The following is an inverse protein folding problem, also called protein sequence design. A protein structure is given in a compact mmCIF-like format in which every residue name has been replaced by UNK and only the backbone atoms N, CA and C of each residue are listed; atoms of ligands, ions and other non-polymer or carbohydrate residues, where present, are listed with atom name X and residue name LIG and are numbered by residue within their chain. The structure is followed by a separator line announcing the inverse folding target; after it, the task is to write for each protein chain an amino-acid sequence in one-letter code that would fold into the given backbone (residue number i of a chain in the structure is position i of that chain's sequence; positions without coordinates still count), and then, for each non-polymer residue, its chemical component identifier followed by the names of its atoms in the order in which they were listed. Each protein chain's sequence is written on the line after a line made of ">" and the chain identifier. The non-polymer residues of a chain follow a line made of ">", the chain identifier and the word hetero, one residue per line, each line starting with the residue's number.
data_IF_794974266366
#
_entry.id   IF_794974266366
#
_cell.length_a   1.000
_cell.length_b   1.000
_cell.length_c   1.000
_cell.angle_alpha   90.00
_cell.angle_beta   90.00
_cell.angle_gamma   90.00
#
_symmetry.space_group_name_H-M   'P 1'
#
loop_
_entity.id
_entity.type
_entity.pdbx_description
1 polymer ?
#
# COMPACT_ATOMS: atom_id res chain seq x y z
N UNK A 1 -17.98 -3.21 -25.36
CA UNK A 1 -18.48 -4.26 -25.51
C UNK A 1 -18.43 -4.87 -24.08
N UNK A 2 -19.35 -5.77 -23.57
CA UNK A 2 -19.34 -6.24 -22.62
C UNK A 2 -18.89 -6.94 -22.02
N UNK A 3 -18.46 -6.77 -20.32
CA UNK A 3 -17.39 -6.86 -19.58
C UNK A 3 -17.41 -8.80 -19.24
N UNK A 4 -18.62 -9.37 -20.05
CA UNK A 4 -18.91 -10.74 -19.80
C UNK A 4 -18.35 -11.41 -20.70
N UNK A 5 -18.01 -10.67 -21.63
CA UNK A 5 -17.14 -11.38 -22.94
C UNK A 5 -15.83 -11.86 -22.44
N UNK A 6 -15.20 -10.72 -21.79
CA UNK A 6 -13.58 -11.16 -21.38
C UNK A 6 -13.52 -11.91 -20.25
N UNK A 7 -14.21 -12.35 -19.47
CA UNK A 7 -14.57 -13.37 -18.30
C UNK A 7 -14.63 -14.94 -18.78
N UNK A 8 -14.92 -14.66 -20.44
CA UNK A 8 -14.90 -16.23 -21.12
C UNK A 8 -13.72 -16.76 -21.41
N UNK A 9 -12.77 -15.42 -21.79
CA UNK A 9 -11.56 -15.92 -22.28
C UNK A 9 -10.65 -16.29 -20.84
N UNK A 10 -9.80 -18.10 -21.70
CA UNK A 10 -9.42 -18.63 -21.03
C UNK A 10 -7.83 -17.92 -21.00
N UNK A 11 -7.19 -16.95 -20.83
CA UNK A 11 -6.21 -16.20 -21.16
C UNK A 11 -6.58 -14.63 -19.58
N UNK A 12 -7.38 -14.77 -20.02
CA UNK A 12 -8.14 -13.58 -18.68
C UNK A 12 -7.96 -14.57 -17.51
N UNK A 13 -8.82 -15.53 -17.23
CA UNK A 13 -9.38 -16.37 -16.75
C UNK A 13 -7.73 -17.16 -15.73
N UNK A 14 -6.61 -17.38 -16.91
CA UNK A 14 -5.16 -17.38 -16.05
C UNK A 14 -4.65 -16.56 -15.83
N UNK A 15 -4.69 -15.24 -15.91
CA UNK A 15 -4.27 -14.02 -15.60
C UNK A 15 -5.12 -13.61 -14.58
N UNK A 16 -5.64 -13.77 -13.84
CA UNK A 16 -6.60 -13.55 -12.57
C UNK A 16 -5.85 -14.51 -11.85
N UNK A 17 -6.15 -16.02 -12.15
CA UNK A 17 -5.14 -16.85 -11.27
C UNK A 17 -4.37 -16.64 -10.40
N UNK A 18 -3.18 -16.08 -11.45
CA UNK A 18 -2.28 -15.55 -11.05
C UNK A 18 -2.18 -14.42 -10.08
N UNK A 19 -2.82 -13.28 -11.12
CA UNK A 19 -3.35 -12.09 -9.88
C UNK A 19 -3.75 -12.23 -8.25
N UNK A 20 -4.89 -13.44 -8.23
CA UNK A 20 -5.03 -13.64 -6.91
C UNK A 20 -3.95 -14.79 -6.26
N UNK A 21 -3.38 -15.31 -6.73
CA UNK A 21 -2.29 -15.83 -5.94
C UNK A 21 -1.31 -14.89 -5.25
N UNK A 22 -0.49 -13.67 -6.40
CA UNK A 22 0.22 -12.64 -6.32
C UNK A 22 -0.29 -12.05 -4.83
N UNK A 23 -1.56 -11.88 -4.55
CA UNK A 23 -2.03 -10.81 -3.16
C UNK A 23 -2.09 -11.38 -1.92
N UNK A 24 -1.80 -12.76 -2.17
CA UNK A 24 -1.65 -13.70 -0.56
C UNK A 24 -0.88 -14.42 -1.01
N UNK A 25 0.70 -14.75 -0.31
CA UNK A 25 1.35 -15.25 -0.41
C UNK A 25 2.48 -15.47 1.10
N UNK A 26 3.19 -16.94 1.26
CA UNK A 26 2.98 -17.24 2.90
C UNK A 26 4.55 -16.15 2.96
N UNK A 27 4.99 -15.75 4.21
CA UNK A 27 6.44 -15.09 4.37
C UNK A 27 7.40 -16.07 4.10
N UNK A 28 8.74 -15.31 3.10
CA UNK A 28 9.70 -16.06 2.78
C UNK A 28 10.31 -16.81 4.27
N UNK A 29 10.56 -15.99 5.13
CA UNK A 29 10.75 -16.74 6.27
C UNK A 29 10.14 -16.58 7.08
N UNK A 30 10.30 -17.52 8.61
CA UNK A 30 8.94 -17.47 9.50
C UNK A 30 9.04 -16.48 10.49
N UNK A 31 7.65 -15.86 10.75
CA UNK A 31 7.71 -14.27 10.98
C UNK A 31 6.88 -14.84 12.39
N UNK A 32 7.16 -13.89 13.75
CA UNK A 32 6.33 -13.85 14.82
C UNK A 32 5.58 -13.07 14.94
N UNK A 33 4.47 -12.83 15.74
CA UNK A 33 3.81 -11.74 16.64
C UNK A 33 4.72 -10.61 17.13
N UNK A 34 4.19 -9.66 16.83
CA UNK A 34 5.01 -8.29 17.67
C UNK A 34 4.04 -7.97 18.45
N UNK A 35 3.80 -8.06 19.85
CA UNK A 35 3.23 -7.34 20.86
C UNK A 35 4.24 -5.86 21.04
N UNK A 36 3.28 -4.59 21.05
CA UNK A 36 3.73 -3.59 21.69
C UNK A 36 2.71 -2.53 22.62
N UNK A 37 3.65 -2.64 24.05
CA UNK A 37 2.09 -2.68 25.13
C UNK A 37 1.49 -3.82 25.75
N UNK A 38 1.99 -4.70 25.43
CA UNK A 38 0.40 -5.86 25.51
C UNK A 38 -0.39 -6.20 24.29
N UNK A 39 -0.22 -5.46 23.09
CA UNK A 39 -1.36 -5.79 21.82
C UNK A 39 -0.40 -6.53 20.93
N UNK A 40 -0.76 -7.44 20.11
CA UNK A 40 -0.20 -7.68 19.15
C UNK A 40 -0.52 -6.71 17.98
N UNK A 41 0.58 -5.80 17.00
CA UNK A 41 0.29 -4.96 16.55
C UNK A 41 0.71 -5.44 14.89
N UNK A 42 1.91 -6.72 14.26
CA UNK A 42 2.17 -6.67 12.70
C UNK A 42 2.86 -7.90 13.72
N UNK A 43 4.21 -8.39 12.81
CA UNK A 43 5.11 -9.57 12.82
C UNK A 43 6.49 -8.95 12.46
N UNK A 44 7.44 -10.03 13.22
CA UNK A 44 8.60 -9.62 12.95
C UNK A 44 9.54 -11.06 12.78
N UNK A 45 10.48 -11.17 11.73
CA UNK A 45 10.98 -12.03 11.20
C UNK A 45 12.33 -12.24 12.59
N UNK A 46 12.52 -13.06 12.39
CA UNK A 46 13.34 -13.77 13.81
C UNK A 46 14.51 -13.19 13.03
N UNK A 47 15.18 -13.56 11.96
CA UNK A 47 16.63 -13.28 11.24
C UNK A 47 16.52 -11.78 11.50
N UNK A 48 15.34 -10.98 10.99
CA UNK A 48 15.46 -9.32 11.25
C UNK A 48 15.95 -9.45 12.46
N UNK A 49 15.20 -10.21 13.53
CA UNK A 49 15.71 -9.53 15.11
C UNK A 49 16.65 -10.12 15.45
N UNK A 50 17.52 -10.72 14.98
CA UNK A 50 19.27 -10.98 14.94
C UNK A 50 19.94 -10.44 14.25
N UNK A 51 19.52 -9.55 13.30
CA UNK A 51 20.36 -8.04 13.00
C UNK A 51 20.23 -7.10 13.78
N UNK A 52 19.30 -6.86 14.72
CA UNK A 52 19.58 -5.42 15.33
C UNK A 52 20.22 -5.98 16.39
N UNK A 53 21.37 -4.82 16.85
CA UNK A 53 22.26 -4.94 17.59
C UNK A 53 21.59 -4.11 18.95
N UNK A 54 21.79 -4.96 20.13
CA UNK A 54 21.49 -4.84 21.84
C UNK A 54 22.01 -3.19 21.85
N UNK A 55 23.24 -2.69 21.33
CA UNK A 55 23.70 -1.27 21.86
C UNK A 55 22.91 -0.39 20.99
N UNK A 56 22.96 -0.59 19.67
CA UNK A 56 21.77 0.71 19.17
C UNK A 56 20.40 0.30 19.80
N UNK A 57 19.71 -1.03 20.07
CA UNK A 57 18.77 -0.90 20.71
C UNK A 57 18.31 0.04 21.84
N UNK A 58 19.25 -0.27 22.76
CA UNK A 58 19.48 0.51 23.91
C UNK A 58 19.58 2.03 23.93
N UNK A 59 20.81 2.72 22.99
CA UNK A 59 21.06 3.75 22.89
C UNK A 59 19.67 4.39 22.07
N UNK A 60 18.60 3.89 21.82
CA UNK A 60 17.16 4.21 21.34
C UNK A 60 15.87 3.91 22.53
N UNK A 61 16.44 3.19 23.39
CA UNK A 61 15.52 2.96 24.84
C UNK A 61 14.49 2.09 24.68
N UNK A 62 14.85 1.35 23.75
CA UNK A 62 13.88 -0.18 23.52
C UNK A 62 15.09 -1.26 23.66
N UNK A 63 14.31 -2.33 23.59
CA UNK A 63 14.49 -4.07 23.82
C UNK A 63 13.52 -4.95 22.86
N UNK A 64 13.60 -5.94 22.62
CA UNK A 64 13.27 -7.00 22.02
C UNK A 64 13.35 -8.16 22.20
N UNK A 65 12.19 -8.85 23.24
CA UNK A 65 12.53 -10.11 23.88
C UNK A 65 11.22 -11.39 23.57
N UNK A 66 12.43 -12.27 23.22
CA UNK A 66 10.99 -13.41 22.54
C UNK A 66 10.37 -14.02 24.01
N UNK A 67 9.34 -14.00 24.16
CA UNK A 67 8.74 -14.67 25.28
C UNK A 67 7.75 -15.65 24.60
N UNK A 68 7.07 -16.48 24.65
CA UNK A 68 6.02 -17.61 24.44
C UNK A 68 5.78 -17.75 22.82
N UNK A 69 6.98 -17.64 22.50
CA UNK A 69 6.72 -17.36 20.49
C UNK A 69 6.70 -15.98 20.36
N UNK A 70 6.30 -15.21 21.13
CA UNK A 70 6.39 -13.71 20.07
C UNK A 70 7.19 -12.78 20.82
N UNK A 71 7.38 -11.84 19.67
CA UNK A 71 8.43 -10.54 20.04
C UNK A 71 7.68 -9.39 20.98
N UNK A 72 8.41 -9.23 21.90
CA UNK A 72 8.19 -7.96 22.63
C UNK A 72 8.81 -7.03 22.84
N UNK A 73 8.28 -5.73 22.18
CA UNK A 73 9.11 -4.73 22.32
C UNK A 73 8.75 -4.26 23.64
N UNK A 74 9.70 -3.76 24.08
CA UNK A 74 9.71 -3.05 25.90
C UNK A 74 11.04 -1.55 25.74
N UNK A 75 10.80 -0.86 26.76
CA UNK A 75 11.18 0.49 26.97
C UNK A 75 9.97 1.58 27.52
N UNK A 76 10.48 2.33 27.82
CA UNK A 76 9.49 3.57 28.30
C UNK A 76 9.12 4.43 27.24
N UNK A 77 7.41 4.66 27.61
CA UNK A 77 6.90 5.22 26.77
C UNK A 77 5.21 4.45 25.92
N UNK A 78 4.77 5.45 25.54
CA UNK A 78 3.07 4.56 24.80
C UNK A 78 4.04 4.06 23.79
N UNK A 79 3.43 3.16 23.28
CA UNK A 79 3.17 2.24 21.56
C UNK A 79 3.68 3.39 20.37
N UNK A 80 3.32 4.04 20.55
CA UNK A 80 3.96 5.24 19.45
C UNK A 80 5.49 5.65 19.65
N UNK A 81 5.40 5.79 20.91
CA UNK A 81 7.30 6.40 21.56
C UNK A 81 7.68 5.02 21.18
N UNK A 82 7.28 3.67 21.30
CA UNK A 82 8.61 2.23 21.23
C UNK A 82 8.36 1.94 19.97
N UNK A 83 7.40 2.34 19.57
CA UNK A 83 7.36 1.57 17.96
C UNK A 83 8.25 2.68 17.00
N UNK A 84 8.37 4.38 17.11
CA UNK A 84 9.05 5.01 16.02
C UNK A 84 10.56 5.29 16.91
N UNK A 85 10.74 4.21 18.20
CA UNK A 85 12.37 3.99 18.44
C UNK A 85 12.98 2.83 18.02
N UNK A 86 11.92 1.98 18.00
CA UNK A 86 12.28 0.84 16.75
C UNK A 86 12.30 1.41 15.21
N UNK A 87 11.44 1.97 14.89
CA UNK A 87 11.56 2.52 13.66
C UNK A 87 13.06 3.47 13.15
N UNK A 88 13.57 4.12 14.06
CA UNK A 88 14.86 4.61 14.35
C UNK A 88 16.14 3.45 14.24
N UNK A 89 16.12 2.19 14.72
CA UNK A 89 16.78 1.40 15.08
C UNK A 89 16.81 1.13 13.58
N UNK A 90 15.62 0.45 13.16
CA UNK A 90 15.48 -0.43 11.81
C UNK A 90 16.48 0.80 10.77
N UNK A 91 16.18 2.42 10.56
CA UNK A 91 16.64 3.42 10.14
C UNK A 91 18.59 3.10 10.31
N UNK A 92 19.00 2.89 11.43
CA UNK A 92 20.33 3.24 11.87
C UNK A 92 21.22 1.82 11.62
N UNK A 93 20.67 0.90 11.52
CA UNK A 93 20.78 -0.03 11.09
C UNK A 93 21.06 -0.64 9.21
N UNK A 94 19.65 -0.07 8.69
CA UNK A 94 19.71 -0.33 7.41
C UNK A 94 19.05 -0.97 7.07
N UNK A 95 17.88 -1.47 7.83
CA UNK A 95 16.80 -2.28 7.77
C UNK A 95 15.26 -1.86 7.38
N UNK A 96 15.35 -0.23 7.49
CA UNK A 96 13.96 0.60 7.33
C UNK A 96 13.75 0.40 5.72
N UNK A 97 12.06 -0.02 5.60
CA UNK A 97 12.40 1.18 4.08
C UNK A 97 12.19 2.43 3.63
N UNK A 98 12.09 3.16 2.42
CA UNK A 98 12.55 4.36 2.71
C UNK A 98 11.78 5.34 3.69
N UNK A 99 12.74 6.20 4.13
CA UNK A 99 12.38 7.25 5.56
C UNK A 99 11.46 8.37 4.36
N UNK A 100 9.69 8.58 5.03
CA UNK A 100 9.04 9.52 4.04
C UNK A 100 8.79 10.60 5.51
N UNK A 101 9.31 10.22 6.66
CA UNK A 101 8.70 11.28 7.93
C UNK A 101 7.17 11.69 7.69
N UNK A 102 6.42 10.53 7.52
CA UNK A 102 5.26 10.26 7.38
C UNK A 102 4.82 9.13 8.37
N UNK A 103 3.69 9.58 9.23
CA UNK A 103 3.36 8.19 9.98
C UNK A 103 2.24 7.77 10.06
N UNK A 104 2.07 6.53 9.72
CA UNK A 104 1.15 5.76 9.52
C UNK A 104 0.39 4.82 10.80
N UNK A 105 -1.30 4.91 10.54
CA UNK A 105 -1.38 4.11 12.25
C UNK A 105 -1.73 2.75 12.29
N UNK A 106 -1.31 2.70 13.23
CA UNK A 106 -1.06 1.33 14.00
C UNK A 106 -2.52 0.61 14.48
N UNK A 107 -2.68 -0.74 14.07
CA UNK A 107 -4.24 -0.89 15.07
C UNK A 107 -3.16 -2.60 15.60
N UNK A 108 -4.23 -2.77 16.35
CA UNK A 108 -4.26 -4.07 17.78
C UNK A 108 -4.90 -4.99 16.32
N UNK A 109 -5.20 -6.37 16.56
CA UNK A 109 -5.79 -7.66 16.12
C UNK A 109 -7.49 -6.90 15.80
N UNK A 110 -7.84 -6.36 16.90
CA UNK A 110 -9.14 -6.17 16.90
C UNK A 110 -9.78 -4.96 15.55
N UNK A 111 -8.51 -4.23 15.19
CA UNK A 111 -9.08 -3.01 14.30
C UNK A 111 -9.01 -1.85 15.50
N UNK A 112 -8.44 -1.34 16.47
CA UNK A 112 -8.54 -0.55 17.24
C UNK A 112 -6.91 0.29 16.92
N UNK A 113 -7.16 1.38 16.68
CA UNK A 113 -6.13 2.20 16.50
C UNK A 113 -5.25 2.57 17.91
N UNK A 114 -3.88 1.75 18.06
CA UNK A 114 -3.37 2.28 19.39
C UNK A 114 -2.15 3.10 19.52
N UNK A 115 -1.17 3.21 18.19
CA UNK A 115 -0.45 4.08 17.90
C UNK A 115 0.28 4.79 16.81
N UNK A 116 1.16 5.10 16.04
CA UNK A 116 1.34 5.69 14.77
C UNK A 116 2.84 5.37 14.75
N UNK A 117 3.22 4.94 13.74
CA UNK A 117 4.91 4.77 13.06
C UNK A 117 4.81 5.08 12.06
N UNK A 118 6.27 5.44 12.16
CA UNK A 118 6.85 5.63 10.53
C UNK A 118 7.06 4.78 9.54
N UNK A 119 6.31 5.30 8.14
CA UNK A 119 6.00 4.58 6.89
C UNK A 119 7.24 3.85 6.88
N UNK A 120 8.31 3.73 6.57
CA UNK A 120 9.56 2.91 6.52
C UNK A 120 9.53 2.00 7.57
N UNK A 121 9.09 1.88 8.35
CA UNK A 121 8.91 0.65 8.99
C UNK A 121 7.73 -0.35 9.58
N UNK A 122 6.90 -0.18 8.61
CA UNK A 122 5.86 -0.93 8.63
C UNK A 122 5.77 -2.17 7.98
N UNK A 123 6.77 -2.15 6.75
CA UNK A 123 6.95 -3.65 5.75
C UNK A 123 7.94 -4.65 7.27
N UNK A 124 8.94 -3.91 7.29
CA UNK A 124 9.77 -4.71 8.20
C UNK A 124 9.07 -5.17 9.65
N UNK A 125 7.99 -4.27 9.98
CA UNK A 125 7.85 -5.30 10.92
C UNK A 125 6.16 -5.66 10.97
N UNK A 126 5.58 -5.91 9.55
CA UNK A 126 4.71 -6.64 8.81
C UNK A 126 3.07 -5.60 9.62
N UNK A 127 3.59 -4.64 10.09
CA UNK A 127 2.26 -4.12 10.64
C UNK A 127 1.26 -3.60 8.99
N UNK A 128 -0.19 -4.11 9.87
CA UNK A 128 -1.32 -3.13 8.80
C UNK A 128 -1.68 -1.82 8.29
N UNK A 129 -1.63 -2.16 7.09
CA UNK A 129 -1.48 -0.54 6.43
C UNK A 129 -2.47 -0.31 5.93
N UNK A 130 -3.32 0.78 4.81
CA UNK A 130 -4.26 1.13 4.51
C UNK A 130 -4.21 2.22 3.60
N UNK A 131 -4.46 1.65 2.11
CA UNK A 131 -4.19 2.33 1.22
C UNK A 131 -5.69 3.38 0.32
N UNK A 132 -5.45 3.97 -0.54
CA UNK A 132 -6.89 4.65 -1.34
C UNK A 132 -6.09 4.30 -2.36
N UNK A 133 -7.39 4.32 -3.75
CA UNK A 133 -7.30 4.28 -5.33
C UNK A 133 -8.38 4.72 -5.79
N UNK A 134 -8.36 5.75 -6.88
CA UNK A 134 -9.21 6.49 -7.46
C UNK A 134 -9.14 5.80 -8.75
N UNK A 135 -10.46 5.21 -9.70
CA UNK A 135 -10.30 4.56 -10.95
C UNK A 135 -11.12 6.36 -11.66
N UNK A 136 -10.87 6.92 -12.43
CA UNK A 136 -11.63 7.89 -12.79
C UNK A 136 -11.40 7.64 -14.23
N UNK A 137 -12.83 7.55 -14.33
CA UNK A 137 -13.46 7.24 -16.17
C UNK A 137 -14.34 8.15 -16.66
N UNK A 138 -14.45 8.61 -17.68
CA UNK A 138 -14.65 9.57 -18.62
C UNK A 138 -16.28 9.29 -18.80
N UNK A 139 -17.20 9.99 -19.45
CA UNK A 139 -18.83 9.95 -19.76
C UNK A 139 -18.91 9.08 -20.90
N UNK A 140 -18.15 8.97 -21.80
CA UNK A 140 -17.82 8.00 -22.75
C UNK A 140 -17.26 6.79 -22.70
N UNK A 141 -16.52 6.47 -21.17
CA UNK A 141 -16.24 4.99 -20.46
C UNK A 141 -14.58 4.66 -21.17
N UNK A 142 -14.05 5.39 -21.66
CA UNK A 142 -12.64 5.83 -21.23
C UNK A 142 -11.86 5.70 -19.63
N UNK A 143 -10.71 5.21 -19.46
CA UNK A 143 -9.92 5.34 -18.75
C UNK A 143 -9.06 6.34 -18.22
N UNK A 144 -9.08 7.04 -17.47
CA UNK A 144 -7.67 7.49 -16.86
C UNK A 144 -6.76 6.70 -16.05
N UNK A 145 -5.35 6.62 -16.47
CA UNK A 145 -4.18 6.44 -15.75
C UNK A 145 -3.25 6.84 -15.48
N UNK A 146 -2.02 6.41 -14.89
CA UNK A 146 -0.94 7.16 -14.40
C UNK A 146 0.10 6.52 -15.07
N UNK A 147 0.84 7.14 -15.25
CA UNK A 147 2.78 6.63 -15.26
C UNK A 147 3.30 7.14 -13.69
N UNK A 148 4.01 6.30 -13.23
CA UNK A 148 4.87 6.21 -11.94
C UNK A 148 6.16 6.54 -12.15
N UNK A 149 6.67 7.82 -11.88
CA UNK A 149 7.58 8.23 -12.04
C UNK A 149 9.10 7.20 -11.96
N UNK A 150 10.13 7.33 -12.88
CA UNK A 150 11.10 6.25 -12.69
C UNK A 150 12.29 6.75 -11.74
N UNK A 151 12.24 7.39 -10.88
CA UNK A 151 12.49 7.42 -9.57
C UNK A 151 12.00 6.66 -8.42
N UNK A 152 10.48 6.66 -8.55
CA UNK A 152 10.16 6.36 -7.60
C UNK A 152 10.69 4.58 -7.26
N UNK A 153 11.04 4.16 -5.78
CA UNK A 153 11.56 3.54 -5.12
C UNK A 153 10.86 2.12 -5.74
N UNK A 154 9.74 1.47 -5.46
CA UNK A 154 8.56 0.61 -5.73
C UNK A 154 7.71 0.92 -7.09
N UNK A 155 7.96 -0.16 -8.33
CA UNK A 155 7.23 0.21 -9.33
C UNK A 155 7.84 1.14 -10.08
N UNK A 156 9.08 1.91 -10.54
CA UNK A 156 9.28 2.51 -11.67
C UNK A 156 8.83 2.51 -12.98
N UNK A 157 8.42 3.65 -13.46
CA UNK A 157 7.20 3.35 -14.60
C UNK A 157 6.35 2.47 -15.01
N UNK A 158 6.07 2.04 -13.91
CA UNK A 158 4.87 1.26 -14.22
C UNK A 158 3.59 2.15 -14.30
N UNK A 159 2.36 1.63 -14.69
CA UNK A 159 0.85 2.08 -15.11
C UNK A 159 0.28 2.09 -13.58
N UNK A 160 -0.57 3.16 -13.07
CA UNK A 160 -1.69 3.08 -12.10
C UNK A 160 -2.72 3.09 -12.16
N UNK A 161 -3.64 2.97 -11.49
CA UNK A 161 -4.84 4.02 -11.33
C UNK A 161 -4.60 5.55 -11.75
N UNK A 162 -5.93 5.99 -11.49
CA UNK A 162 -5.82 7.86 -11.66
C UNK A 162 -5.03 8.37 -10.42
N UNK A 163 -5.23 7.60 -9.56
CA UNK A 163 -4.56 8.01 -8.00
C UNK A 163 -4.20 6.71 -7.24
N UNK A 164 -3.06 6.63 -6.57
CA UNK A 164 -3.06 5.71 -5.26
C UNK A 164 -1.82 5.96 -4.31
N UNK A 165 -2.61 5.99 -2.90
CA UNK A 165 -1.50 5.98 -2.15
C UNK A 165 -2.06 5.85 -0.96
N UNK A 166 -1.14 5.83 0.52
CA UNK A 166 -1.39 5.56 1.68
C UNK A 166 -2.33 6.54 2.50
N UNK A 167 -3.37 5.75 3.12
CA UNK A 167 -3.78 6.57 4.67
C UNK A 167 -2.89 7.14 5.50
N UNK A 168 -2.51 8.05 5.69
CA UNK A 168 -1.71 9.05 6.63
C UNK A 168 -2.67 8.66 8.17
N UNK A 169 -1.49 8.54 9.19
CA UNK A 169 -2.45 8.28 10.21
C UNK A 169 -3.05 9.67 10.96
N UNK A 170 -2.92 11.20 10.23
CA UNK A 170 -3.87 12.31 10.64
C UNK A 170 -4.96 11.92 9.44
N UNK A 171 -5.18 11.47 8.79
CA UNK A 171 -5.71 10.76 7.21
C UNK A 171 -7.46 10.13 8.21
N UNK A 172 -8.30 10.63 7.16
CA UNK A 172 -9.50 9.74 7.21
C UNK A 172 -9.16 9.23 5.82
N UNK A 173 -9.86 8.04 5.59
CA UNK A 173 -9.85 7.45 4.02
C UNK A 173 -10.33 8.88 3.20
N UNK A 174 -11.53 9.70 3.61
CA UNK A 174 -11.70 10.39 2.61
C UNK A 174 -10.83 11.60 2.39
N UNK A 175 -10.03 12.05 3.67
CA UNK A 175 -9.29 13.14 3.42
C UNK A 175 -8.12 12.52 2.55
N UNK A 176 -7.66 11.27 2.90
CA UNK A 176 -6.77 10.66 1.42
C UNK A 176 -6.82 10.85 0.54
N UNK A 177 -8.61 10.34 0.60
CA UNK A 177 -8.76 10.46 -1.42
C UNK A 177 -8.51 12.02 -1.83
N UNK A 178 -9.09 12.67 -1.11
CA UNK A 178 -8.64 14.02 -1.44
C UNK A 178 -7.56 14.31 -1.76
N UNK A 179 -6.13 14.11 -0.81
CA UNK A 179 -4.98 14.84 -0.74
C UNK A 179 -4.50 14.12 -1.78
N UNK A 180 -4.77 12.63 -1.96
CA UNK A 180 -4.12 12.17 -3.03
C UNK A 180 -4.02 12.45 -4.72
N UNK A 181 -5.91 12.30 -4.24
CA UNK A 181 -5.88 13.02 -6.25
C UNK A 181 -5.47 14.54 -6.08
N UNK A 182 -5.39 15.49 -5.18
CA UNK A 182 -4.60 16.77 -5.10
C UNK A 182 -3.06 16.24 -5.37
N UNK A 183 -2.52 15.78 -4.85
CA UNK A 183 -1.19 15.45 -5.15
C UNK A 183 -0.55 14.97 -6.34
N UNK A 184 -0.98 13.63 -6.57
CA UNK A 184 -0.87 12.77 -7.86
C UNK A 184 -1.48 13.35 -9.17
N UNK A 185 -3.18 13.72 -8.81
CA UNK A 185 -3.28 14.46 -10.68
C UNK A 185 -3.96 15.54 -10.61
N UNK A 186 -3.56 15.90 -9.83
CA UNK A 186 -4.05 17.79 -9.58
C UNK A 186 -5.73 18.12 -9.42
N UNK A 187 -6.75 17.34 -9.68
CA UNK A 187 -8.23 17.35 -9.11
C UNK A 187 -8.63 17.27 -7.67
N UNK A 188 -9.60 17.99 -7.97
CA UNK A 188 -10.36 18.16 -7.04
C UNK A 188 -11.65 17.42 -6.64
N UNK A 189 -11.80 16.47 -6.09
CA UNK A 189 -12.74 15.37 -5.71
C UNK A 189 -13.90 15.97 -5.76
N UNK A 190 -14.16 17.60 -5.19
CA UNK A 190 -15.48 18.20 -5.38
C UNK A 190 -15.91 18.34 -6.92
N UNK A 191 -14.78 18.54 -7.61
CA UNK A 191 -14.91 18.51 -9.23
C UNK A 191 -15.37 17.32 -9.98
N UNK A 192 -15.22 16.30 -9.23
CA UNK A 192 -15.35 15.14 -10.23
C UNK A 192 -16.68 14.54 -9.81
N UNK A 193 -17.55 13.82 -10.57
CA UNK A 193 -18.94 13.51 -10.74
C UNK A 193 -19.16 12.40 -10.11
N UNK A 194 -19.88 11.93 -9.25
CA UNK A 194 -20.74 10.38 -9.05
C UNK A 194 -19.43 9.40 -8.56
N UNK A 195 -17.97 10.28 -7.14
CA UNK A 195 -17.34 9.66 -6.39
C UNK A 195 -18.42 8.57 -5.97
N UNK A 196 -17.67 7.47 -5.83
CA UNK A 196 -18.17 5.57 -4.70
C UNK A 196 -17.36 5.33 -4.77
N UNK A 197 -17.32 4.86 -3.40
CA UNK A 197 -16.89 3.79 -3.13
C UNK A 197 -17.30 2.39 -3.50
N UNK A 198 -16.06 1.61 -4.16
CA UNK A 198 -16.60 0.37 -5.12
C UNK A 198 -16.37 -0.62 -4.25
N UNK A 199 -15.44 -0.59 -3.27
CA UNK A 199 -15.07 -2.46 -2.58
C UNK A 199 -13.00 -2.26 -1.57
N UNK A 200 -12.37 -3.30 -1.94
CA UNK A 200 -11.60 -2.83 -0.83
C UNK A 200 -10.78 -4.66 -1.86
N UNK A 201 -9.30 -4.16 -2.07
CA UNK A 201 -8.39 -5.46 -2.13
C UNK A 201 -8.15 -5.38 -0.94
N UNK A 202 -7.06 -7.02 -0.99
CA UNK A 202 -6.20 -7.08 0.24
C UNK A 202 -5.19 -7.79 -0.29
N UNK A 203 -4.36 -7.33 0.50
CA UNK A 203 -2.58 -7.84 0.16
C UNK A 203 -1.66 -8.28 1.45
N UNK A 204 -1.35 -9.65 0.94
CA UNK A 204 -0.53 -10.09 2.46
C UNK A 204 0.49 -11.14 1.62
N UNK A 205 1.88 -10.56 1.43
CA UNK A 205 2.85 -10.80 0.99
C UNK A 205 4.02 -10.88 1.06
N UNK A 206 4.98 -11.31 0.90
CA UNK A 206 6.50 -10.44 1.22
C UNK A 206 6.49 -9.51 0.51
N UNK A 207 7.45 -7.97 0.92
CA UNK A 207 7.79 -7.15 0.12
C UNK A 207 9.39 -7.46 0.27
N UNK A 208 10.04 -5.97 -0.60
CA UNK A 208 11.99 -6.46 -1.27
C UNK A 208 12.25 -5.61 0.07
N UNK A 209 11.47 -4.49 0.87
CA UNK A 209 12.29 -4.29 1.98
C UNK A 209 12.61 -5.07 3.31
N UNK A 210 13.94 -4.39 3.89
CA UNK A 210 14.62 -4.75 4.68
C UNK A 210 15.24 -6.03 3.94
N UNK A 211 15.80 -5.75 2.92
CA UNK A 211 16.39 -6.65 2.21
C UNK A 211 15.48 -7.82 2.01
N UNK A 212 14.34 -7.90 1.85
CA UNK A 212 13.18 -9.32 1.25
C UNK A 212 12.71 -9.95 2.37
N UNK A 213 12.96 -9.06 3.90
CA UNK A 213 12.73 -9.31 5.39
C UNK A 213 11.90 -8.61 5.52
N UNK A 214 10.70 -8.02 4.94
CA UNK A 214 9.10 -7.30 4.61
C UNK A 214 8.33 -7.93 4.50
N UNK A 215 6.68 -7.85 5.46
CA UNK A 215 6.23 -8.41 4.89
C UNK A 215 4.85 -7.23 4.46
N UNK A 216 4.62 -7.51 3.19
CA UNK A 216 2.95 -6.46 3.43
C UNK A 216 1.94 -7.39 3.46
N UNK A 217 1.44 -6.42 4.72
CA UNK A 217 -0.22 -6.82 5.17
C UNK A 217 -0.93 -5.14 4.79
N UNK A 218 -1.87 -4.89 3.86
CA UNK A 218 -2.23 -3.61 3.21
C UNK A 218 -3.61 -4.07 2.39
N UNK A 219 -4.45 -2.90 2.96
CA UNK A 219 -5.83 -2.80 2.30
C UNK A 219 -6.14 -1.83 1.68
N UNK A 220 -6.54 -1.90 0.57
CA UNK A 220 -6.82 -1.01 -0.15
C UNK A 220 -8.46 -0.52 -0.54
N UNK A 221 -8.61 0.68 -0.23
CA UNK A 221 -10.21 0.89 -0.28
C UNK A 221 -10.16 1.71 -2.04
N UNK A 222 -10.91 0.97 -3.11
CA UNK A 222 -11.17 1.19 -4.20
C UNK A 222 -12.37 2.87 -4.54
N UNK A 223 -12.13 3.64 -4.73
CA UNK A 223 -13.38 4.63 -5.13
C UNK A 223 -13.20 4.60 -6.36
N UNK A 224 -14.04 4.81 -7.82
CA UNK A 224 -14.78 5.44 -8.88
C UNK A 224 -15.10 6.57 -9.13
N UNK A 225 -14.86 7.69 -9.78
CA UNK A 225 -15.50 8.80 -10.36
C UNK A 225 -15.34 9.16 -11.71
N UNK A 226 -16.64 9.88 -12.25
CA UNK A 226 -16.60 10.35 -13.95
C UNK A 226 -15.16 11.97 -13.58
N UNK A 227 -14.20 11.74 -14.34
CA UNK A 227 -13.90 12.96 -14.80
C UNK A 227 -14.31 13.77 -15.51
N UNK A 228 -15.17 15.41 -15.52
CA UNK A 228 -15.58 15.89 -16.43
C UNK A 228 -14.62 16.13 -17.22
N UNK A 229 -15.30 16.20 -19.03
CA UNK A 229 -14.27 16.67 -20.03
C UNK A 229 -13.09 17.80 -20.22
N UNK A 230 -13.76 18.62 -19.18
CA UNK A 230 -13.18 20.26 -18.87
C UNK A 230 -12.12 19.96 -17.92
N UNK A 231 -11.96 19.14 -17.58
CA UNK A 231 -11.06 18.41 -16.47
C UNK A 231 -9.94 17.24 -16.89
N UNK A 232 -8.34 17.66 -16.83
CA UNK A 232 -7.05 17.10 -17.55
C UNK A 232 -6.17 17.40 -15.99
N UNK A 233 -5.76 15.37 -15.39
CA UNK A 233 -4.93 15.27 -14.60
C UNK A 233 -3.45 16.05 -15.13
N UNK A 234 -2.73 16.46 -13.86
CA UNK A 234 -1.43 17.05 -13.96
C UNK A 234 -0.95 16.86 -12.33
N UNK A 235 -0.12 16.12 -12.49
CA UNK A 235 1.06 16.04 -11.28
C UNK A 235 1.46 17.18 -10.75
N UNK A 236 1.33 17.10 -8.86
CA UNK A 236 1.49 18.24 -8.25
C UNK A 236 3.18 18.07 -7.85
N UNK A 237 3.37 16.88 -6.76
CA UNK A 237 4.55 16.13 -6.30
C UNK A 237 5.68 15.74 -6.78
N UNK A 238 5.55 15.47 -8.30
CA UNK A 238 6.55 15.02 -8.79
C UNK A 238 6.71 13.24 -8.72
N UNK A 239 5.44 12.63 -8.13
CA UNK A 239 5.34 10.97 -8.04
C UNK A 239 5.08 10.21 -9.80
N UNK A 240 4.17 11.27 -9.81
CA UNK A 240 4.04 10.68 -11.46
C UNK A 240 4.52 11.85 -12.83
N UNK A 241 4.83 10.78 -13.55
CA UNK A 241 5.54 10.81 -15.17
C UNK A 241 4.71 11.70 -16.24
N UNK A 242 3.47 10.94 -16.53
CA UNK A 242 2.47 11.14 -17.44
C UNK A 242 1.35 10.71 -17.14
N UNK A 243 0.18 10.68 -17.74
CA UNK A 243 -1.19 10.57 -17.62
C UNK A 243 -1.50 9.89 -19.38
N UNK A 244 -2.55 9.26 -19.29
CA UNK A 244 -3.26 8.40 -20.08
C UNK A 244 -4.69 8.23 -20.47
N UNK A 245 -5.31 8.75 -21.21
CA UNK A 245 -6.86 8.41 -21.32
C UNK A 245 -7.19 7.19 -22.33
N UNK A 246 -7.22 6.17 -21.71
CA UNK A 246 -7.02 4.61 -22.65
C UNK A 246 -8.71 4.26 -22.69
N UNK A 247 -9.04 3.61 -24.18
CA UNK A 247 -10.01 2.77 -24.05
C UNK A 247 -10.24 1.62 -22.86
N UNK A 248 -11.34 1.06 -23.13
CA UNK A 248 -11.67 -0.25 -21.92
C UNK A 248 -10.41 -1.44 -22.64
N UNK A 249 -10.67 -2.01 -23.89
CA UNK A 249 -9.96 -2.68 -24.58
C UNK A 249 -8.72 -2.69 -24.41
N UNK A 250 -7.87 -1.44 -24.65
CA UNK A 250 -6.73 -1.41 -24.45
C UNK A 250 -6.63 -1.27 -22.59
N UNK A 251 -7.16 -1.02 -22.02
CA UNK A 251 -7.03 -1.24 -20.65
C UNK A 251 -6.99 -2.64 -20.31
N UNK A 252 -7.62 -3.99 -20.84
CA UNK A 252 -7.67 -5.10 -20.78
C UNK A 252 -6.28 -5.61 -20.77
N UNK A 253 -5.75 -5.06 -22.49
CA UNK A 253 -4.72 -5.66 -23.38
C UNK A 253 -3.44 -5.17 -22.23
N UNK A 254 -3.34 -3.99 -21.92
CA UNK A 254 -2.31 -3.77 -20.72
C UNK A 254 -2.00 -4.31 -19.20
N UNK A 255 -3.00 -4.62 -18.56
CA UNK A 255 -3.27 -5.70 -17.88
C UNK A 255 -2.98 -7.14 -18.11
N UNK A 256 -3.29 -7.53 -19.13
CA UNK A 256 -2.70 -8.81 -19.32
C UNK A 256 -1.19 -8.57 -19.75
N UNK A 257 -0.43 -7.76 -20.94
CA UNK A 257 0.75 -7.45 -20.12
C UNK A 257 1.97 -6.76 -19.42
N UNK A 258 0.95 -6.81 -18.24
CA UNK A 258 1.72 -6.77 -17.01
C UNK A 258 2.05 -5.58 -16.73
N UNK A 259 1.57 -4.65 -17.36
CA UNK A 259 1.83 -2.92 -17.38
C UNK A 259 1.30 -2.54 -16.27
N UNK A 260 0.66 -2.45 -15.64
CA UNK A 260 0.31 -2.18 -14.05
C UNK A 260 1.23 -2.70 -12.67
N UNK A 261 1.12 -1.97 -12.02
CA UNK A 261 1.47 -2.27 -10.17
C UNK A 261 0.36 -3.34 -10.14
N UNK A 262 0.83 -4.25 -9.13
CA UNK A 262 -0.08 -5.44 -8.87
C UNK A 262 -1.02 -4.47 -8.06
N UNK A 263 -1.20 -3.52 -7.65
CA UNK A 263 -2.28 -3.12 -6.78
C UNK A 263 -3.30 -2.41 -7.77
N UNK A 264 -2.93 -1.72 -8.33
CA UNK A 264 -3.55 -1.23 -9.49
C UNK A 264 -4.31 -2.09 -10.15
N UNK A 265 -3.56 -2.81 -10.83
CA UNK A 265 -3.84 -4.30 -11.50
C UNK A 265 -4.90 -5.17 -10.96
N UNK A 266 -5.85 -4.73 -9.62
CA UNK A 266 -6.14 -6.14 -8.37
C UNK A 266 -7.29 -4.91 -8.67
N UNK A 267 -7.37 -3.15 -8.59
CA UNK A 267 -7.94 -2.58 -8.19
C UNK A 267 -8.99 -2.48 -9.39
N UNK A 268 -8.22 -2.52 -10.54
CA UNK A 268 -8.99 -2.44 -12.05
C UNK A 268 -10.06 -3.65 -12.75
N UNK A 269 -9.29 -5.22 -12.09
CA UNK A 269 -9.87 -5.91 -12.52
C UNK A 269 -10.96 -6.52 -11.20
N UNK A 270 -10.92 -5.65 -9.93
CA UNK A 270 -11.92 -5.33 -9.13
C UNK A 270 -13.13 -4.61 -9.83
N UNK A 271 -13.11 -3.10 -10.53
CA UNK A 271 -13.66 -2.60 -10.86
C UNK A 271 -14.38 -3.23 -12.14
N UNK A 272 -13.58 -3.55 -13.09
CA UNK A 272 -14.13 -4.71 -14.54
C UNK A 272 -15.57 -5.53 -13.94
N UNK A 273 -15.38 -5.97 -12.62
CA UNK A 273 -15.95 -7.03 -11.95
C UNK A 273 -15.58 -8.43 -12.45
N UNK A 274 -14.21 -8.01 -12.44
CA UNK A 274 -13.25 -9.61 -12.40
C UNK A 274 -13.15 -10.60 -11.40
#
# INVERSE_FOLDING_TARGET
>A
MSVSKHLADPTVQAWLDRLRADTRQPALQPRRPLLVAGQETGSLEDGLAALLPDDVMHAHGVALRLQAGQWHLQGQGDATVLLNALARVLRATGHSGPWRDEQLAVCNVQGQRIATVERGAVRPLGIATQAVHLVGETADGRIWVQQRADDKPTNPGMWDTLMGGMVAACDTVAEAVERETWEEAGLRVAELQGLRHGGHVLFERPSDEAEGRGFMRERIDWFSATVPPALEPGNQDGEVQAFALIERDQLVEWLLQGRFTPEAAQVLAAWLGW
#
